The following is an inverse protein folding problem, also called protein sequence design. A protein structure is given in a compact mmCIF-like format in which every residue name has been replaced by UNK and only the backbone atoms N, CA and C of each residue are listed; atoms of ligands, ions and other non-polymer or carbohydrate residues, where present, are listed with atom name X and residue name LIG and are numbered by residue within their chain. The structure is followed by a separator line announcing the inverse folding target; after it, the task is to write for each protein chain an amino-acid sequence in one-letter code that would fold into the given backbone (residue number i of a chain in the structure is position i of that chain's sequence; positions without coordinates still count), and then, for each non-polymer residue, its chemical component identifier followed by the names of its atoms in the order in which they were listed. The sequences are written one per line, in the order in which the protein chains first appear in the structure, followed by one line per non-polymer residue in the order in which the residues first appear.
data_IF_568008018924
#
_entry.id   IF_568008018924
#
_cell.length_a   1.000
_cell.length_b   1.000
_cell.length_c   1.000
_cell.angle_alpha   90.00
_cell.angle_beta   90.00
_cell.angle_gamma   90.00
#
_symmetry.space_group_name_H-M   'P 1'
#
loop_
_entity.id
_entity.type
_entity.pdbx_description
1 polymer ?
#
# COMPACT_ATOMS: atom_id res chain seq x y z
N UNK A 1 -28.95 10.86 4.29
CA UNK A 1 -28.62 10.20 5.89
C UNK A 1 -27.56 8.99 5.31
N UNK A 2 -26.62 8.90 6.42
CA UNK A 2 -25.71 7.52 6.65
C UNK A 2 -25.86 6.82 7.25
N UNK A 3 -26.22 5.12 6.80
CA UNK A 3 -26.07 4.56 6.97
C UNK A 3 -24.32 4.09 8.19
N UNK A 4 -24.82 4.98 8.90
CA UNK A 4 -23.38 4.99 10.12
C UNK A 4 -23.22 3.32 10.63
N UNK A 5 -24.65 2.64 11.30
CA UNK A 5 -24.50 1.11 11.72
C UNK A 5 -23.67 0.20 10.93
N UNK A 6 -24.46 0.18 9.29
CA UNK A 6 -23.71 -0.95 8.39
C UNK A 6 -22.06 -0.53 8.35
N UNK A 7 -21.67 0.77 8.14
CA UNK A 7 -20.30 1.50 7.80
C UNK A 7 -19.73 0.46 9.33
N UNK A 8 -19.81 0.90 10.16
CA UNK A 8 -19.03 0.27 11.47
C UNK A 8 -19.15 -1.36 11.48
N UNK A 9 -20.52 -2.14 10.93
CA UNK A 9 -20.22 -3.44 10.59
C UNK A 9 -19.70 -4.00 9.69
N UNK A 10 -19.12 -3.75 8.95
CA UNK A 10 -18.91 -3.81 7.53
C UNK A 10 -17.56 -3.29 7.28
N UNK A 11 -17.11 -2.72 8.58
CA UNK A 11 -15.47 -1.52 7.90
C UNK A 11 -14.45 -2.51 7.88
N UNK A 12 -13.99 -3.63 8.09
CA UNK A 12 -12.94 -4.61 7.85
C UNK A 12 -13.44 -4.79 6.33
N UNK A 13 -14.48 -5.33 5.74
CA UNK A 13 -14.65 -5.59 4.46
C UNK A 13 -14.44 -4.19 3.76
N UNK A 14 -14.38 -3.28 4.32
CA UNK A 14 -13.88 -1.95 3.48
C UNK A 14 -12.90 -1.53 3.19
N UNK A 15 -11.96 -1.72 4.47
CA UNK A 15 -10.96 -1.45 4.88
C UNK A 15 -9.92 -2.41 4.61
N UNK A 16 -10.27 -3.18 4.64
CA UNK A 16 -8.73 -4.74 4.22
C UNK A 16 -8.85 -4.74 3.02
N UNK A 17 -7.83 -5.76 2.85
CA UNK A 17 -7.61 -6.25 1.56
C UNK A 17 -7.64 -7.82 0.75
N UNK A 18 -8.25 -7.77 -0.24
CA UNK A 18 -8.52 -9.18 -0.75
C UNK A 18 -7.23 -9.20 -2.00
N UNK A 19 -6.43 -10.44 -1.35
CA UNK A 19 -5.52 -10.43 -3.14
C UNK A 19 -6.22 -10.76 -4.00
N UNK A 20 -5.35 -10.36 -5.16
CA UNK A 20 -5.30 -10.31 -6.26
C UNK A 20 -4.15 -11.78 -6.90
N UNK A 21 -4.75 -11.75 -8.44
CA UNK A 21 -3.23 -12.69 -8.96
C UNK A 21 -2.24 -11.21 -8.87
N UNK A 22 -0.90 -11.62 -8.83
CA UNK A 22 0.26 -11.33 -9.23
C UNK A 22 0.03 -10.48 -10.79
N UNK A 23 0.89 -9.44 -10.41
CA UNK A 23 0.84 -8.27 -11.41
C UNK A 23 2.59 -8.81 -12.35
N UNK A 24 2.10 -9.37 -13.26
CA UNK A 24 3.44 -9.53 -14.04
C UNK A 24 4.43 -8.62 -14.87
N UNK A 25 4.26 -7.83 -14.59
CA UNK A 25 4.82 -6.22 -14.94
C UNK A 25 6.04 -5.25 -14.19
N UNK A 26 6.66 -4.84 -14.93
CA UNK A 26 7.42 -3.82 -14.33
C UNK A 26 6.72 -3.03 -13.28
N UNK A 27 7.00 -2.71 -12.16
CA UNK A 27 6.14 -1.62 -11.22
C UNK A 27 6.92 -0.98 -10.16
N UNK A 28 7.15 0.31 -10.45
CA UNK A 28 7.95 1.27 -9.32
C UNK A 28 6.95 1.62 -8.27
N UNK A 29 7.46 1.34 -6.95
CA UNK A 29 7.42 1.65 -5.41
C UNK A 29 8.13 3.44 -5.69
N UNK A 30 7.32 4.69 -5.75
CA UNK A 30 8.01 5.88 -5.06
C UNK A 30 7.69 5.56 -3.68
N UNK A 31 8.48 5.81 -2.24
CA UNK A 31 8.05 6.16 -0.86
C UNK A 31 9.02 7.18 -0.43
N UNK A 32 8.26 8.12 0.38
CA UNK A 32 8.93 9.05 1.79
C UNK A 32 9.77 7.82 2.54
N UNK A 33 11.16 8.41 2.81
CA UNK A 33 11.91 7.60 3.53
C UNK A 33 11.47 7.85 5.29
N UNK A 34 10.46 9.25 5.35
CA UNK A 34 10.67 8.85 6.52
C UNK A 34 8.97 8.19 6.89
N UNK A 35 8.14 7.93 6.01
CA UNK A 35 6.79 7.44 5.47
C UNK A 35 6.34 6.05 6.31
N UNK A 36 5.89 5.85 7.18
CA UNK A 36 5.17 4.64 7.68
C UNK A 36 4.51 3.38 6.59
N UNK A 37 4.27 3.78 5.28
CA UNK A 37 2.93 3.61 4.82
C UNK A 37 3.68 2.26 3.78
N UNK A 38 5.22 2.09 3.20
CA UNK A 38 5.83 0.77 2.94
C UNK A 38 7.00 0.96 3.17
N UNK A 39 7.10 0.12 4.52
CA UNK A 39 8.14 -0.33 5.40
C UNK A 39 8.63 -1.52 4.79
N UNK A 40 9.73 -1.95 5.34
CA UNK A 40 10.56 -3.08 5.33
C UNK A 40 9.86 -4.37 5.42
N UNK A 41 9.08 -4.28 6.50
CA UNK A 41 7.88 -5.83 6.94
C UNK A 41 6.68 -5.99 5.78
N UNK A 42 6.47 -5.57 4.49
CA UNK A 42 5.24 -5.40 3.67
C UNK A 42 6.43 -6.10 2.43
N UNK A 43 7.92 -6.40 2.26
CA UNK A 43 8.70 -6.51 1.08
C UNK A 43 8.01 -8.15 0.75
N UNK A 44 7.81 -8.99 1.96
CA UNK A 44 7.34 -10.48 1.25
C UNK A 44 6.08 -10.10 0.41
N UNK A 45 5.33 -9.07 0.83
CA UNK A 45 3.75 -9.22 0.41
C UNK A 45 3.55 -8.60 -1.05
N UNK A 46 4.51 -7.35 -1.07
CA UNK A 46 5.03 -7.01 -2.60
C UNK A 46 5.76 -8.02 -3.49
N UNK A 47 7.00 -8.37 -2.87
CA UNK A 47 7.30 -8.95 -3.56
C UNK A 47 6.33 -10.26 -4.38
N UNK A 48 5.43 -10.70 -3.43
CA UNK A 48 4.45 -11.72 -4.06
C UNK A 48 3.17 -11.45 -4.84
N UNK A 49 2.53 -10.10 -4.68
CA UNK A 49 1.49 -9.26 -5.75
C UNK A 49 2.20 -8.88 -6.57
N UNK A 50 4.00 -8.24 -6.83
CA UNK A 50 4.27 -7.38 -7.54
C UNK A 50 5.85 -8.22 -8.14
N UNK A 51 5.98 -9.18 -8.65
CA UNK A 51 7.05 -10.14 -8.64
C UNK A 51 8.11 -9.09 -9.62
N UNK A 52 8.17 -8.13 -10.42
CA UNK A 52 9.12 -7.02 -10.93
C UNK A 52 9.02 -5.61 -9.99
N UNK A 53 8.94 -5.72 -9.02
CA UNK A 53 8.89 -4.49 -8.12
C UNK A 53 10.03 -3.89 -7.92
N UNK A 54 10.63 -2.74 -8.56
CA UNK A 54 11.30 -1.56 -8.05
C UNK A 54 11.04 -0.59 -6.79
N UNK A 55 12.18 -0.58 -5.26
CA UNK A 55 11.12 0.47 -4.76
C UNK A 55 12.52 1.73 -5.14
N UNK A 56 12.16 2.85 -5.19
CA UNK A 56 12.70 4.16 -4.83
C UNK A 56 12.51 4.75 -3.82
N UNK A 57 13.22 5.08 -2.92
CA UNK A 57 13.17 6.01 -1.17
C UNK A 57 13.67 7.48 -1.46
N UNK A 58 12.66 7.94 -1.17
CA UNK A 58 13.36 9.76 -1.26
C UNK A 58 13.29 9.91 0.07
N UNK A 59 14.64 10.38 0.21
CA UNK A 59 15.16 10.73 1.59
C UNK A 59 14.95 11.63 2.30
N UNK A 60 14.38 11.81 3.32
CA UNK A 60 13.86 13.43 4.50
C UNK A 60 12.76 13.69 3.85
N UNK A 61 12.01 12.94 2.99
CA UNK A 61 10.36 13.08 2.87
C UNK A 61 9.54 12.28 3.68
N UNK A 62 8.29 12.75 3.88
CA UNK A 62 7.15 12.34 4.71
C UNK A 62 6.26 11.43 3.22
N UNK A 63 4.75 11.88 3.97
CA UNK A 63 4.20 10.71 2.99
C UNK A 63 3.85 11.44 1.58
N UNK A 64 3.44 12.79 1.68
CA UNK A 64 3.39 13.59 0.23
C UNK A 64 4.68 13.65 -0.12
N UNK A 65 5.29 12.76 -0.95
CA UNK A 65 6.47 12.66 -1.47
C UNK A 65 6.67 13.90 -3.10
N UNK A 66 5.65 14.40 -3.29
CA UNK A 66 5.74 15.08 -3.78
C UNK A 66 5.64 16.63 -3.91
N UNK A 67 5.32 16.86 -2.91
CA UNK A 67 5.08 18.07 -2.33
C UNK A 67 6.36 18.84 -2.17
#
# INVERSE_FOLDING_TARGET
RFNLPVLIARYEDITGWQEVPAWPHPTLFIRGGLSPYVQDSYRADIARQFPQARAHVVAGTGHWVHA
#
